data_IF_122228012581
#
_entry.id   IF_122228012581
#
_cell.length_a   1.000
_cell.length_b   1.000
_cell.length_c   1.000
_cell.angle_alpha   90.00
_cell.angle_beta   90.00
_cell.angle_gamma   90.00
#
_symmetry.space_group_name_H-M   'P 1'
#
loop_
_entity.id
_entity.type
_entity.pdbx_description
1 polymer ?
#
# COMPACT_ATOMS: atom_id res chain seq x y z
N UNK A 1 -20.06 -3.56 8.69
CA UNK A 1 -19.39 -4.15 9.21
C UNK A 1 -18.05 -3.11 9.44
N UNK A 2 -17.66 -2.37 10.24
CA UNK A 2 -16.45 -1.36 10.86
C UNK A 2 -15.70 -2.16 10.84
N UNK A 3 -14.08 -1.52 10.22
CA UNK A 3 -12.74 -2.01 9.78
C UNK A 3 -12.10 -1.81 10.49
N UNK A 4 -11.64 -2.36 11.41
CA UNK A 4 -10.25 -1.71 12.62
C UNK A 4 -8.93 -1.67 11.94
N UNK A 5 -9.33 -0.14 11.04
CA UNK A 5 -7.70 -0.43 10.59
C UNK A 5 -6.38 -0.69 10.79
N UNK A 6 -6.07 0.00 12.19
CA UNK A 6 -5.60 -0.27 13.34
C UNK A 6 -4.76 -1.45 13.53
N UNK A 7 -5.61 -2.65 13.33
CA UNK A 7 -5.44 -4.41 13.54
C UNK A 7 -5.11 -5.11 11.77
N UNK A 8 -4.98 -4.18 11.30
CA UNK A 8 -4.74 -5.04 9.89
C UNK A 8 -2.99 -5.33 9.71
N UNK A 9 -3.01 -6.47 9.09
CA UNK A 9 -1.41 -7.21 9.32
C UNK A 9 -0.70 -6.33 8.19
N UNK A 10 0.41 -5.52 8.29
CA UNK A 10 1.32 -4.72 7.78
C UNK A 10 2.55 -5.20 7.11
N UNK A 11 2.85 -5.15 5.65
CA UNK A 11 3.73 -5.52 4.82
C UNK A 11 4.91 -4.69 4.70
N UNK A 12 6.15 -4.84 4.59
CA UNK A 12 7.26 -3.97 4.39
C UNK A 12 7.22 -3.60 3.05
N UNK A 13 7.60 -2.44 2.86
CA UNK A 13 7.46 -2.37 1.42
C UNK A 13 9.02 -2.74 0.60
N UNK A 14 8.61 -3.98 -0.22
CA UNK A 14 9.62 -4.05 -0.53
C UNK A 14 9.32 -4.98 -1.63
N UNK A 15 9.86 -5.43 -3.06
CA UNK A 15 9.56 -5.60 -4.29
C UNK A 15 9.23 -6.92 -3.67
N UNK A 16 9.89 -7.87 -3.52
CA UNK A 16 10.13 -9.49 -3.03
C UNK A 16 8.66 -9.70 -2.30
N UNK A 17 8.07 -8.46 -1.67
CA UNK A 17 6.81 -8.60 -0.83
C UNK A 17 5.87 -8.65 -1.76
N UNK A 18 5.58 -7.47 -2.39
CA UNK A 18 4.46 -7.02 -3.30
C UNK A 18 4.62 -7.84 -4.65
N UNK A 19 5.26 -8.89 -4.66
CA UNK A 19 5.08 -9.90 -5.63
C UNK A 19 3.89 -10.83 -5.26
N UNK A 20 4.34 -10.98 -4.02
CA UNK A 20 3.17 -12.19 -3.58
C UNK A 20 1.61 -11.39 -3.30
N UNK A 21 1.85 -10.18 -3.87
CA UNK A 21 -0.07 -9.75 -3.58
C UNK A 21 -0.88 -9.90 -4.25
N UNK A 22 -2.23 -10.35 -3.99
CA UNK A 22 -3.31 -10.80 -4.62
C UNK A 22 -3.45 -9.85 -5.83
N UNK A 23 -3.63 -10.70 -7.41
CA UNK A 23 -4.12 -9.69 -8.05
C UNK A 23 -5.92 -9.56 -8.56
N UNK A 24 -5.85 -8.94 -7.29
CA UNK A 24 -7.80 -8.83 -7.26
C UNK A 24 -7.81 -7.14 -6.41
N UNK A 25 -9.10 -6.70 -7.09
CA UNK A 25 -9.34 -5.68 -6.50
C UNK A 25 -9.56 -5.52 -5.11
N UNK A 26 -8.89 -3.73 -4.34
CA UNK A 26 -9.15 -3.49 -3.14
C UNK A 26 -8.77 -2.06 -2.78
N UNK A 27 -8.78 -1.90 -1.22
CA UNK A 27 -8.08 -0.69 -0.86
C UNK A 27 -6.49 -1.36 -0.14
N UNK A 28 -5.50 -0.34 -0.52
CA UNK A 28 -4.45 -0.53 0.05
C UNK A 28 -4.16 1.30 1.07
N UNK A 29 -3.64 0.69 2.26
CA UNK A 29 -3.26 1.77 3.24
C UNK A 29 -1.57 1.53 3.04
N UNK A 30 -0.90 2.74 3.08
CA UNK A 30 0.62 3.02 3.33
C UNK A 30 0.37 3.43 4.61
N UNK A 31 1.24 3.56 5.40
CA UNK A 31 1.86 3.96 7.30
C UNK A 31 2.99 4.45 7.34
N UNK A 32 3.26 5.36 7.90
CA UNK A 32 4.09 6.21 8.61
C UNK A 32 4.05 5.72 10.54
N UNK A 33 4.99 4.30 10.46
CA UNK A 33 5.33 4.27 11.98
C UNK A 33 3.47 3.38 12.86
N UNK A 34 2.86 4.14 12.78
CA UNK A 34 1.49 3.68 13.61
C UNK A 34 0.38 4.47 13.37
N UNK A 35 0.72 5.30 12.20
CA UNK A 35 -0.47 6.38 11.55
C UNK A 35 -0.50 5.79 10.13
N UNK A 36 -1.88 5.92 9.66
CA UNK A 36 -1.95 5.48 8.03
C UNK A 36 -1.85 7.54 7.18
N UNK A 37 -0.85 7.46 6.66
CA UNK A 37 -0.63 8.17 5.89
C UNK A 37 -1.26 8.73 4.19
N UNK A 38 -1.81 7.84 3.81
CA UNK A 38 -2.61 7.31 2.40
C UNK A 38 -3.28 6.15 2.52
N UNK A 39 -4.40 6.44 1.55
CA UNK A 39 -5.23 5.24 1.33
C UNK A 39 -5.58 5.48 0.00
N UNK A 40 -5.94 4.02 -0.89
CA UNK A 40 -6.10 4.08 -2.35
C UNK A 40 -6.53 3.37 -2.45
N UNK A 41 -7.88 2.63 -3.28
CA UNK A 41 -8.35 1.74 -4.34
C UNK A 41 -7.53 1.32 -5.38
N UNK A 42 -7.51 -0.04 -6.23
CA UNK A 42 -7.01 -0.47 -7.49
C UNK A 42 -8.23 -1.73 -7.63
N UNK A 43 -8.39 -1.93 -8.72
CA UNK A 43 -8.80 -2.73 -9.52
C UNK A 43 -7.79 -4.11 -9.34
N UNK A 44 -6.52 -3.78 -9.93
CA UNK A 44 -5.57 -4.65 -9.25
C UNK A 44 -4.17 -4.26 -8.17
N UNK A 45 -4.49 -4.81 -7.20
CA UNK A 45 -3.74 -4.76 -5.32
C UNK A 45 -2.32 -5.05 -6.08
N UNK A 46 -1.76 -6.11 -6.74
CA UNK A 46 -0.22 -6.14 -7.03
C UNK A 46 0.04 -5.03 -7.86
N UNK A 47 -0.55 -5.22 -9.03
CA UNK A 47 0.17 -3.66 -9.97
C UNK A 47 -0.21 -2.51 -9.60
N UNK A 48 -1.01 -1.90 -8.80
CA UNK A 48 -1.11 -1.00 -8.34
C UNK A 48 0.10 -0.65 -7.24
N UNK A 49 0.25 -1.69 -6.55
CA UNK A 49 1.42 -1.42 -5.24
C UNK A 49 2.52 -1.52 -5.79
N UNK A 50 3.24 -2.54 -6.55
CA UNK A 50 4.12 -2.32 -7.65
C UNK A 50 4.46 -1.14 -8.30
N UNK A 51 3.17 -0.33 -8.41
CA UNK A 51 3.49 1.02 -9.34
C UNK A 51 4.24 1.87 -8.48
N UNK A 52 4.31 2.30 -7.01
CA UNK A 52 4.70 2.79 -6.62
C UNK A 52 6.73 2.60 -5.77
N UNK A 53 7.13 1.22 -6.73
CA UNK A 53 7.99 0.97 -6.41
C UNK A 53 9.22 1.38 -7.93
N UNK A 54 8.42 2.15 -8.75
CA UNK A 54 8.58 2.88 -10.28
C UNK A 54 9.89 4.22 -9.36
N UNK A 55 10.22 4.26 -10.70
CA UNK A 55 11.56 5.52 -10.60
C UNK A 55 10.69 7.05 -11.55
N UNK A 56 9.69 7.08 -11.64
CA UNK A 56 8.82 8.39 -12.16
C UNK A 56 7.61 8.56 -11.67
N UNK A 57 7.88 8.25 -10.49
CA UNK A 57 6.38 9.09 -9.23
C UNK A 57 6.98 10.44 -9.36
N UNK A 58 5.41 11.29 -9.40
CA UNK A 58 5.17 12.20 -9.29
C UNK A 58 5.38 12.97 -7.78
N UNK A 59 6.65 14.06 -7.61
CA UNK A 59 6.79 14.44 -6.29
C UNK A 59 6.08 14.32 -4.88
N UNK A 60 4.85 14.72 -4.74
CA UNK A 60 3.96 13.82 -3.62
C UNK A 60 3.83 12.62 -3.11
N UNK A 61 3.64 12.05 -4.71
CA UNK A 61 3.67 10.44 -4.58
C UNK A 61 5.15 9.64 -3.77
N UNK A 62 6.32 10.12 -4.26
CA UNK A 62 7.81 9.74 -4.06
C UNK A 62 7.92 10.08 -2.75
N UNK A 63 7.28 11.31 -2.00
CA UNK A 63 7.24 12.02 -0.61
C UNK A 63 6.73 11.09 0.68
N UNK A 64 5.42 10.51 0.02
CA UNK A 64 4.62 9.61 0.81
C UNK A 64 5.14 8.22 0.81
N UNK A 65 5.73 7.57 -0.45
CA UNK A 65 6.58 6.49 -0.22
C UNK A 65 7.79 6.30 0.07
N UNK A 66 8.39 7.58 0.36
CA UNK A 66 9.45 7.38 1.17
C UNK A 66 9.45 7.53 2.77
N UNK A 67 8.33 8.41 3.08
CA UNK A 67 7.82 8.07 4.34
C UNK A 67 7.27 6.75 4.98
N UNK A 68 6.61 6.13 4.08
CA UNK A 68 5.76 5.10 4.31
C UNK A 68 6.56 4.00 4.48
N UNK A 69 6.81 2.96 5.50
CA UNK A 69 7.52 1.96 5.84
C UNK A 69 6.57 0.62 5.56
N UNK A 70 5.58 0.45 5.74
CA UNK A 70 4.15 -0.59 5.50
C UNK A 70 3.35 -0.17 5.00
N UNK A 71 2.69 -1.24 4.28
CA UNK A 71 1.44 -1.45 3.66
C UNK A 71 0.41 -2.43 4.18
N UNK A 72 -0.66 -2.48 4.45
CA UNK A 72 -2.04 -2.77 4.36
C UNK A 72 -2.78 -2.73 3.02
N UNK A 73 -3.86 -4.04 3.06
CA UNK A 73 -4.34 -4.26 2.33
C UNK A 73 -5.90 -5.08 2.72
N UNK A 74 -6.93 -4.55 2.01
CA UNK A 74 -8.17 -5.31 2.14
C UNK A 74 -8.68 -5.91 0.52
N UNK A 75 -9.05 -6.95 0.45
CA UNK A 75 -9.90 -7.37 -1.14
C UNK A 75 -10.85 -6.98 -0.84
N UNK A 76 -11.68 -6.97 -1.80
CA UNK A 76 -12.93 -6.29 -2.49
C UNK A 76 -13.77 -7.79 -3.53
#
# INVERSE_FOLDING_TARGET
MEIQIAKLPRIRIQKKRFNKLPESCGVYIFWAKNEAIYIGKALNLKSRLLSYLTVNLSPKTKSMVHEAQNVSFIRT
#
